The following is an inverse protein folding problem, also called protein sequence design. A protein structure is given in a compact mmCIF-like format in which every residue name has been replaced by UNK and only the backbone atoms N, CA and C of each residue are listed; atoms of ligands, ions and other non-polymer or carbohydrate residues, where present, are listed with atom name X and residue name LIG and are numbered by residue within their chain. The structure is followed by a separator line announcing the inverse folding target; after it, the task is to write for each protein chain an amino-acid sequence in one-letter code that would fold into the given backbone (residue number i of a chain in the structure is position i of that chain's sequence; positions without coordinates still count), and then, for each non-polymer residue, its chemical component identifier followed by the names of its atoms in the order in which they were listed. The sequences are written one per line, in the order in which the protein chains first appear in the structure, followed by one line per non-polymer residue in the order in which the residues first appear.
data_IF_146522694126
#
_entry.id   IF_146522694126
#
_cell.length_a   1.000
_cell.length_b   1.000
_cell.length_c   1.000
_cell.angle_alpha   90.00
_cell.angle_beta   90.00
_cell.angle_gamma   90.00
#
_symmetry.space_group_name_H-M   'P 1'
#
loop_
_entity.id
_entity.type
_entity.pdbx_description
1 polymer ?
#
# COMPACT_ATOMS: atom_id res chain seq x y z
N UNK A 1 -4.73 -1.54 -5.62
CA UNK A 1 -5.80 -0.79 -6.73
C UNK A 1 -4.97 -0.78 -7.88
N UNK A 2 -5.33 -2.18 -8.96
CA UNK A 2 -4.51 -1.61 -10.08
C UNK A 2 -5.71 -0.53 -11.16
N UNK A 3 -4.54 0.23 -11.56
CA UNK A 3 -4.61 1.25 -12.45
C UNK A 3 -4.10 1.76 -13.39
N UNK A 4 -4.50 1.67 -14.56
CA UNK A 4 -3.87 1.87 -16.29
C UNK A 4 -4.70 2.47 -16.89
N UNK A 5 -4.25 3.96 -17.13
CA UNK A 5 -5.18 4.50 -18.04
C UNK A 5 -4.90 4.20 -19.31
N UNK A 6 -6.06 5.04 -20.00
CA UNK A 6 -5.69 5.07 -21.81
C UNK A 6 -5.24 6.31 -22.14
N UNK A 7 -4.58 6.52 -23.18
CA UNK A 7 -4.16 7.44 -23.23
C UNK A 7 -4.77 8.60 -24.66
N UNK A 8 -5.83 7.57 -25.29
CA UNK A 8 -6.89 8.22 -26.31
C UNK A 8 -7.79 9.52 -25.54
N UNK A 9 -7.19 10.57 -25.86
CA UNK A 9 -8.21 11.75 -25.42
C UNK A 9 -9.56 11.42 -24.95
N UNK A 10 -10.46 11.23 -26.28
CA UNK A 10 -11.93 10.13 -25.68
C UNK A 10 -11.98 9.40 -24.76
N UNK A 11 -11.15 8.65 -24.17
CA UNK A 11 -10.92 7.29 -22.69
C UNK A 11 -10.14 7.92 -21.68
N UNK A 12 -9.75 9.27 -21.59
CA UNK A 12 -8.99 9.58 -20.45
C UNK A 12 -9.57 9.37 -19.32
N UNK A 13 -10.97 9.66 -18.92
CA UNK A 13 -11.79 9.40 -17.92
C UNK A 13 -12.32 7.91 -17.69
N UNK A 14 -11.96 6.93 -18.53
CA UNK A 14 -12.17 5.42 -19.07
C UNK A 14 -11.19 4.76 -18.66
N UNK A 15 -10.24 4.66 -17.71
CA UNK A 15 -8.89 3.81 -17.69
C UNK A 15 -9.22 2.34 -18.60
N UNK A 16 -7.90 1.68 -18.89
CA UNK A 16 -8.35 0.38 -19.50
C UNK A 16 -7.98 -0.56 -18.36
N UNK A 17 -7.62 -0.44 -17.02
CA UNK A 17 -7.63 -1.16 -15.73
C UNK A 17 -7.89 -0.21 -14.27
N UNK A 18 -9.26 -0.92 -14.21
CA UNK A 18 -9.30 0.04 -12.84
C UNK A 18 -10.33 -0.95 -11.83
N UNK A 19 -9.44 -0.86 -11.51
CA UNK A 19 -10.03 -2.80 -10.37
C UNK A 19 -9.55 -2.53 -8.66
N UNK A 20 -10.28 -2.89 -7.81
CA UNK A 20 -9.96 -2.87 -6.45
C UNK A 20 -9.61 -4.76 -6.52
N UNK A 21 -8.56 -4.89 -5.83
CA UNK A 21 -7.64 -6.18 -5.58
C UNK A 21 -7.18 -5.88 -4.49
N UNK A 22 -7.42 -7.31 -3.75
CA UNK A 22 -6.70 -8.32 -2.92
C UNK A 22 -5.27 -8.84 -2.83
N UNK A 23 -4.12 -8.59 -2.38
CA UNK A 23 -3.19 -9.14 -2.16
C UNK A 23 -3.03 -10.70 -1.65
N UNK A 24 -2.84 -11.46 -2.38
CA UNK A 24 -2.77 -12.97 -2.43
C UNK A 24 -1.13 -13.30 -1.77
N UNK A 25 -0.72 -13.80 -0.57
CA UNK A 25 0.80 -13.92 -0.35
C UNK A 25 0.82 -15.26 0.58
N UNK A 26 1.79 -16.37 0.29
CA UNK A 26 1.54 -17.73 0.80
C UNK A 26 3.08 -17.62 1.31
N UNK A 27 3.11 -18.86 1.54
CA UNK A 27 4.14 -19.36 2.81
C UNK A 27 5.14 -17.78 3.88
N UNK A 28 3.93 -16.74 4.47
CA UNK A 28 4.39 -15.77 5.65
C UNK A 28 5.04 -16.25 6.57
N UNK A 29 6.33 -16.28 6.35
CA UNK A 29 7.11 -16.28 7.67
C UNK A 29 7.31 -15.49 8.46
N UNK A 30 7.24 -14.97 9.30
CA UNK A 30 7.62 -13.52 10.08
C UNK A 30 8.73 -14.43 11.27
N UNK A 31 9.69 -13.51 11.51
CA UNK A 31 10.98 -13.69 12.67
C UNK A 31 10.21 -13.42 14.24
N UNK A 32 10.75 -13.52 15.33
CA UNK A 32 10.50 -13.25 16.50
C UNK A 32 10.15 -11.45 16.42
N UNK A 33 9.00 -11.01 16.54
CA UNK A 33 8.87 -9.78 16.76
C UNK A 33 9.49 -8.74 17.98
N UNK A 34 9.71 -7.61 17.85
CA UNK A 34 10.15 -6.87 18.85
C UNK A 34 9.15 -5.57 18.99
N UNK A 35 8.61 -5.57 20.15
CA UNK A 35 8.06 -4.39 20.38
C UNK A 35 8.51 -3.25 21.48
N UNK A 36 8.16 -1.89 20.79
CA UNK A 36 8.68 -1.46 21.27
C UNK A 36 8.34 0.06 21.55
N UNK A 37 8.75 1.28 22.02
CA UNK A 37 7.81 2.54 22.17
C UNK A 37 8.61 3.07 20.37
N UNK A 38 8.14 4.42 20.13
CA UNK A 38 8.77 4.68 19.10
C UNK A 38 8.05 6.01 18.68
N UNK A 39 8.92 6.84 17.96
CA UNK A 39 8.52 8.69 17.44
C UNK A 39 8.21 8.15 15.90
N UNK A 40 7.73 9.02 15.08
CA UNK A 40 7.68 9.25 13.77
C UNK A 40 7.02 10.34 13.79
N UNK A 41 7.90 11.13 12.29
CA UNK A 41 7.70 12.10 11.62
C UNK A 41 7.20 12.16 10.36
N UNK A 42 6.61 12.94 9.66
CA UNK A 42 6.34 13.13 8.53
C UNK A 42 6.00 14.25 7.81
N UNK A 43 7.72 15.04 6.93
CA UNK A 43 7.99 15.79 6.32
C UNK A 43 6.99 16.80 4.87
N UNK A 44 7.04 17.77 4.95
CA UNK A 44 6.19 18.18 3.84
C UNK A 44 7.03 17.97 2.49
N UNK A 45 6.71 17.65 1.75
CA UNK A 45 7.35 17.41 0.49
C UNK A 45 5.99 17.94 -1.22
N UNK A 46 6.58 18.64 -1.81
CA UNK A 46 5.73 19.05 -2.56
C UNK A 46 5.37 18.52 -3.82
N UNK A 47 5.89 17.01 -4.00
CA UNK A 47 5.67 16.10 -5.03
C UNK A 47 5.13 14.98 -4.18
N UNK A 48 4.33 15.14 -2.60
CA UNK A 48 3.71 13.43 -1.57
C UNK A 48 2.59 14.84 -0.71
N UNK A 49 1.48 13.95 -1.29
CA UNK A 49 0.46 14.53 -0.11
C UNK A 49 0.49 13.32 1.45
N UNK A 50 1.73 12.52 1.76
CA UNK A 50 1.83 12.02 2.70
C UNK A 50 1.79 12.84 4.18
N UNK A 51 2.08 13.89 3.99
CA UNK A 51 2.36 15.01 4.93
C UNK A 51 0.85 15.23 5.56
N UNK A 52 -0.48 15.21 4.75
CA UNK A 52 -2.00 15.12 4.83
C UNK A 52 -2.28 14.00 5.68
N UNK A 53 -1.63 13.45 6.00
CA UNK A 53 -1.65 11.75 6.93
C UNK A 53 -0.88 12.03 7.85
N UNK A 54 -0.23 12.55 8.53
CA UNK A 54 0.42 13.01 9.98
C UNK A 54 -0.42 12.41 10.93
N UNK A 55 0.49 11.46 11.82
CA UNK A 55 0.14 11.08 12.49
C UNK A 55 -0.15 11.61 13.60
N UNK A 56 -1.53 11.39 14.33
CA UNK A 56 -2.21 12.44 15.38
C UNK A 56 -1.43 11.40 16.76
N UNK A 57 -1.24 10.38 16.97
CA UNK A 57 -0.47 9.80 17.28
C UNK A 57 0.27 8.35 17.40
N UNK A 58 1.86 8.01 17.98
CA UNK A 58 2.27 6.88 17.86
C UNK A 58 2.04 6.03 19.26
N UNK A 59 1.59 4.62 18.22
CA UNK A 59 0.99 3.50 19.13
C UNK A 59 1.84 2.80 20.14
N UNK A 60 2.81 2.48 18.48
CA UNK A 60 4.57 1.16 19.14
C UNK A 60 4.69 1.17 18.12
N UNK A 61 6.56 0.86 18.16
CA UNK A 61 7.75 0.42 17.52
C UNK A 61 7.39 -1.23 17.27
N UNK A 62 7.49 -1.74 16.48
CA UNK A 62 7.69 -3.11 15.77
C UNK A 62 8.98 -3.13 15.02
N UNK A 63 9.23 -4.42 15.23
CA UNK A 63 11.13 -4.77 14.48
C UNK A 63 10.39 -6.35 14.50
N UNK A 64 10.68 -6.83 13.12
CA UNK A 64 11.01 -8.21 13.05
C UNK A 64 11.28 -7.94 11.33
N UNK A 65 11.59 -8.98 10.47
CA UNK A 65 11.61 -9.55 9.21
C UNK A 65 10.77 -10.46 8.79
N UNK A 66 10.06 -10.18 7.72
CA UNK A 66 8.91 -10.68 6.73
C UNK A 66 9.63 -11.50 5.52
N UNK A 67 9.22 -12.66 5.39
CA UNK A 67 9.21 -13.36 3.53
C UNK A 67 8.00 -14.09 3.33
N UNK A 68 7.56 -13.96 2.10
CA UNK A 68 6.46 -14.62 1.24
C UNK A 68 6.85 -14.88 0.29
N UNK A 69 6.15 -15.46 -0.56
CA UNK A 69 5.67 -15.55 -1.92
C UNK A 69 4.47 -14.71 -2.14
N UNK A 70 4.45 -14.21 -3.40
CA UNK A 70 3.34 -13.77 -4.18
C UNK A 70 2.95 -14.35 -5.82
N UNK A 71 2.66 -15.52 -6.02
CA UNK A 71 2.16 -15.65 -7.47
C UNK A 71 0.82 -15.73 -7.32
N UNK A 72 -0.10 -15.02 -6.88
CA UNK A 72 -1.52 -14.60 -7.10
C UNK A 72 -2.29 -13.49 -6.93
N UNK A 73 -3.17 -12.89 -7.27
CA UNK A 73 -3.72 -11.70 -6.39
C UNK A 73 -5.05 -12.12 -6.97
N UNK A 74 -6.39 -11.52 -5.90
CA UNK A 74 -8.02 -11.69 -5.83
C UNK A 74 -8.33 -10.12 -6.59
N UNK A 75 -9.31 -10.42 -7.50
CA UNK A 75 -9.47 -9.36 -7.99
C UNK A 75 -10.92 -9.63 -7.37
N UNK A 76 -11.33 -7.91 -6.68
CA UNK A 76 -12.45 -7.82 -5.85
C UNK A 76 -13.67 -7.12 -6.63
N UNK A 77 -13.57 -6.13 -7.50
CA UNK A 77 -14.27 -5.14 -8.40
C UNK A 77 -13.67 -4.94 -9.41
N UNK A 78 -14.87 -4.67 -10.10
CA UNK A 78 -14.07 -3.62 -11.36
C UNK A 78 -14.92 -2.44 -11.81
N UNK A 79 -14.16 -1.23 -11.85
CA UNK A 79 -15.00 -0.08 -12.18
C UNK A 79 -15.21 0.33 -13.66
#
# INVERSE_FOLDING_TARGET
MRYFPELEKSRRESPAVHELVRLRSRDVHVSPVWKGAASLSVFDHPYTELADLRPTRVLGGYRFSVACTVDDLELLRRY
#
